data_IF_587349027024
#
_entry.id   IF_587349027024
#
_cell.length_a   1.000
_cell.length_b   1.000
_cell.length_c   1.000
_cell.angle_alpha   90.00
_cell.angle_beta   90.00
_cell.angle_gamma   90.00
#
_symmetry.space_group_name_H-M   'P 1'
#
loop_
_entity.id
_entity.type
_entity.pdbx_description
1 polymer ?
#
# COMPACT_ATOMS: atom_id res chain seq x y z
N UNK A 1 18.45 9.80 29.76
CA UNK A 1 19.13 10.10 28.53
C UNK A 1 19.98 8.99 28.07
N UNK A 2 20.28 7.94 28.64
CA UNK A 2 21.27 6.90 28.08
C UNK A 2 20.87 5.73 27.10
N UNK A 3 19.47 5.47 27.53
CA UNK A 3 18.50 4.21 26.71
C UNK A 3 17.71 4.71 25.41
N UNK A 4 17.61 5.92 25.43
CA UNK A 4 17.65 6.16 23.67
C UNK A 4 18.89 6.32 23.17
N UNK A 5 20.05 6.58 23.40
CA UNK A 5 21.11 7.09 23.15
C UNK A 5 21.89 5.51 22.46
N UNK A 6 21.63 4.45 23.11
CA UNK A 6 21.86 3.34 23.15
C UNK A 6 21.13 2.36 21.86
N UNK A 7 19.83 2.99 22.08
CA UNK A 7 18.65 2.38 20.75
C UNK A 7 19.20 3.19 19.80
N UNK A 8 19.48 4.49 19.55
CA UNK A 8 20.16 5.32 18.23
C UNK A 8 21.35 4.71 17.83
N UNK A 9 22.36 4.00 18.83
CA UNK A 9 23.42 3.96 18.17
C UNK A 9 23.29 2.27 17.74
N UNK A 10 22.52 0.90 18.61
CA UNK A 10 22.25 -0.37 18.29
C UNK A 10 21.65 -0.19 16.29
N UNK A 11 20.63 0.65 16.04
CA UNK A 11 20.41 0.74 14.46
C UNK A 11 20.99 1.35 13.52
N UNK A 12 21.92 2.83 13.83
CA UNK A 12 22.59 3.53 12.96
C UNK A 12 24.33 3.38 12.58
N UNK A 13 24.65 2.10 14.09
CA UNK A 13 25.71 1.69 13.15
C UNK A 13 26.23 0.46 12.40
N UNK A 14 24.87 0.06 12.20
CA UNK A 14 24.93 -1.22 11.06
C UNK A 14 24.91 -0.82 9.81
N UNK A 15 24.79 0.68 9.66
CA UNK A 15 24.70 0.96 7.93
C UNK A 15 26.25 1.71 7.49
N UNK A 16 26.89 1.63 8.54
CA UNK A 16 28.57 2.61 8.22
C UNK A 16 29.52 1.50 7.66
N UNK A 17 29.48 -0.01 7.69
CA UNK A 17 30.52 -0.97 7.56
C UNK A 17 30.14 -2.03 6.67
N UNK A 18 30.93 -1.63 5.17
CA UNK A 18 30.49 -1.87 4.24
C UNK A 18 29.77 -1.59 2.87
N UNK A 19 30.33 0.08 2.57
CA UNK A 19 30.79 0.20 1.13
C UNK A 19 31.79 0.13 0.70
N UNK A 20 32.01 -1.06 0.30
CA UNK A 20 33.49 -1.11 -0.54
C UNK A 20 33.04 -0.13 -1.49
N UNK A 21 34.61 0.21 -1.89
CA UNK A 21 34.82 1.13 -2.98
C UNK A 21 34.46 0.64 -4.28
N UNK A 22 33.88 1.06 -5.11
CA UNK A 22 33.26 0.37 -6.20
C UNK A 22 34.48 0.42 -7.53
N UNK A 23 35.33 -0.50 -7.55
CA UNK A 23 36.62 -0.37 -8.00
C UNK A 23 36.19 -0.10 -9.69
N UNK A 24 36.92 0.91 -10.66
CA UNK A 24 36.66 1.25 -12.01
C UNK A 24 36.59 0.09 -13.11
N UNK A 25 35.28 0.49 -13.60
CA UNK A 25 34.96 -0.55 -14.49
C UNK A 25 34.68 0.26 -15.87
N UNK A 26 35.10 0.81 -16.64
CA UNK A 26 35.02 1.18 -18.09
C UNK A 26 33.82 1.30 -18.35
N UNK A 27 33.05 1.89 -18.38
CA UNK A 27 31.87 2.47 -19.19
C UNK A 27 31.89 3.76 -19.67
N UNK A 28 32.52 4.64 -20.60
CA UNK A 28 32.37 6.13 -20.55
C UNK A 28 30.81 5.90 -21.62
N UNK A 29 29.81 6.39 -20.98
CA UNK A 29 28.73 6.58 -21.90
C UNK A 29 28.97 8.34 -21.73
N UNK A 30 29.84 8.68 -22.90
CA UNK A 30 30.01 10.21 -23.49
C UNK A 30 28.66 10.88 -23.56
N UNK A 31 28.42 11.58 -23.45
CA UNK A 31 26.92 12.46 -23.64
C UNK A 31 27.06 12.89 -25.20
N UNK A 32 26.44 12.14 -25.61
CA UNK A 32 26.25 12.56 -27.30
C UNK A 32 25.57 14.30 -27.04
N UNK A 33 26.31 14.93 -27.79
CA UNK A 33 26.09 16.18 -27.86
C UNK A 33 24.90 16.26 -28.81
N UNK A 34 23.79 15.99 -28.33
CA UNK A 34 22.53 16.41 -29.40
C UNK A 34 22.49 17.70 -29.80
N UNK A 35 23.51 17.81 -31.00
CA UNK A 35 23.16 19.44 -31.79
C UNK A 35 21.73 19.28 -32.00
N UNK A 36 21.22 20.53 -31.09
CA UNK A 36 20.21 21.29 -31.86
C UNK A 36 20.42 22.13 -32.89
N UNK A 37 19.68 21.74 -33.61
CA UNK A 37 19.37 22.69 -35.22
C UNK A 37 19.07 23.39 -34.80
N UNK A 38 19.44 24.36 -34.36
CA UNK A 38 19.19 26.35 -34.40
C UNK A 38 18.62 26.13 -35.64
N UNK A 39 16.96 26.33 -36.00
CA UNK A 39 16.59 26.93 -36.79
C UNK A 39 16.59 28.59 -37.08
N UNK A 40 17.50 28.57 -38.36
CA UNK A 40 17.58 29.97 -38.34
C UNK A 40 16.18 31.04 -38.59
N UNK A 41 15.22 30.61 -38.55
CA UNK A 41 14.04 31.60 -39.19
C UNK A 41 13.48 31.48 -37.80
N UNK A 42 12.51 32.89 -37.17
CA UNK A 42 12.16 32.85 -35.91
C UNK A 42 10.74 32.41 -36.08
N UNK A 43 10.65 31.56 -35.56
CA UNK A 43 9.33 30.57 -35.38
C UNK A 43 7.94 31.32 -35.15
N UNK A 44 8.28 32.52 -34.51
CA UNK A 44 7.45 33.12 -33.82
C UNK A 44 6.76 34.35 -34.53
N UNK A 45 7.90 35.20 -35.55
CA UNK A 45 7.84 36.30 -36.38
C UNK A 45 6.20 36.35 -36.85
N UNK A 46 5.42 36.22 -36.69
CA UNK A 46 3.83 36.19 -37.51
C UNK A 46 3.24 35.85 -36.19
N UNK A 47 3.40 35.95 -34.82
CA UNK A 47 2.65 35.51 -33.54
C UNK A 47 2.57 37.00 -33.02
N UNK A 48 1.59 37.68 -32.97
CA UNK A 48 0.64 38.86 -32.48
C UNK A 48 0.15 38.42 -31.10
N UNK A 49 1.22 38.75 -29.82
CA UNK A 49 0.80 38.42 -28.20
C UNK A 49 -0.06 39.63 -28.17
N UNK A 50 -1.35 39.97 -27.78
CA UNK A 50 -2.21 41.07 -27.53
C UNK A 50 -1.42 40.10 -25.61
N UNK A 51 -0.86 41.09 -24.96
CA UNK A 51 -0.76 40.70 -23.52
C UNK A 51 -1.90 41.32 -23.11
N UNK A 52 -2.88 42.29 -23.39
CA UNK A 52 -4.33 41.94 -22.10
C UNK A 52 -5.23 41.20 -22.32
N UNK A 53 -5.16 40.48 -23.57
CA UNK A 53 -5.93 39.01 -23.64
C UNK A 53 -5.45 37.73 -22.60
N UNK A 54 -4.16 37.79 -22.21
CA UNK A 54 -3.90 36.74 -21.59
C UNK A 54 -4.17 36.88 -19.63
N UNK A 55 -4.75 37.90 -19.55
CA UNK A 55 -5.59 38.08 -17.76
C UNK A 55 -6.70 37.40 -18.52
N UNK A 56 -7.34 37.16 -19.26
CA UNK A 56 -8.79 36.84 -19.21
C UNK A 56 -8.85 35.50 -19.31
N UNK A 57 -8.30 34.40 -19.37
CA UNK A 57 -8.18 33.21 -19.94
C UNK A 57 -7.70 32.40 -18.46
N UNK A 58 -8.74 32.19 -18.10
CA UNK A 58 -8.76 31.41 -16.70
C UNK A 58 -8.06 29.93 -17.16
N UNK A 59 -6.81 29.62 -17.24
CA UNK A 59 -6.69 28.74 -18.00
C UNK A 59 -6.79 27.83 -16.29
N UNK A 60 -7.34 26.29 -16.87
CA UNK A 60 -7.27 25.36 -15.48
C UNK A 60 -6.00 25.38 -15.44
N UNK A 61 -6.21 24.76 -13.65
CA UNK A 61 -5.05 24.47 -12.79
C UNK A 61 -4.89 22.99 -13.02
N UNK A 62 -4.63 22.78 -14.49
CA UNK A 62 -4.27 21.47 -14.63
C UNK A 62 -2.24 21.28 -15.04
N UNK A 63 -2.28 21.04 -13.60
CA UNK A 63 -0.96 19.65 -13.09
C UNK A 63 0.41 19.77 -14.22
N UNK A 64 0.68 21.01 -14.71
CA UNK A 64 1.57 20.59 -15.35
C UNK A 64 2.69 21.60 -14.41
N UNK A 65 2.76 20.65 -13.21
CA UNK A 65 4.13 20.85 -12.66
C UNK A 65 5.86 20.29 -13.21
N UNK A 66 6.25 20.93 -14.06
CA UNK A 66 7.28 21.57 -14.50
C UNK A 66 7.88 22.42 -13.38
N UNK A 67 8.58 22.01 -12.47
CA UNK A 67 9.40 22.88 -11.51
C UNK A 67 9.36 23.89 -11.54
N UNK A 68 8.83 24.93 -11.53
CA UNK A 68 9.03 26.69 -11.23
C UNK A 68 8.52 26.32 -9.78
N UNK A 69 9.71 26.62 -8.84
CA UNK A 69 9.29 26.99 -7.26
C UNK A 69 7.84 27.62 -7.06
N UNK A 70 6.76 27.52 -7.22
CA UNK A 70 5.76 28.29 -6.79
C UNK A 70 5.72 28.68 -5.31
N UNK A 71 5.72 30.52 -6.11
CA UNK A 71 5.79 31.41 -4.60
C UNK A 71 4.72 31.16 -3.32
N UNK A 72 3.62 30.16 -3.52
CA UNK A 72 2.79 29.97 -3.17
C UNK A 72 2.86 28.67 -1.84
N UNK A 73 4.31 28.41 -1.99
CA UNK A 73 5.27 27.32 -1.21
C UNK A 73 5.88 28.10 -0.36
N UNK A 74 5.75 29.92 0.15
CA UNK A 74 6.58 30.77 0.94
C UNK A 74 5.55 31.05 2.23
N UNK A 75 4.56 30.53 2.14
CA UNK A 75 3.92 30.56 3.37
C UNK A 75 3.94 29.44 4.41
N UNK A 76 4.93 30.30 5.54
CA UNK A 76 5.94 29.41 6.54
C UNK A 76 4.37 28.59 7.31
N UNK A 77 3.95 27.80 7.01
CA UNK A 77 3.57 26.75 7.69
C UNK A 77 4.15 26.32 8.77
N UNK A 78 3.57 26.10 10.31
CA UNK A 78 3.87 25.83 11.54
C UNK A 78 4.10 24.23 10.76
N UNK A 79 5.44 23.74 12.28
CA UNK A 79 5.81 22.34 11.20
C UNK A 79 4.64 21.14 11.67
N UNK A 80 3.79 21.61 12.74
CA UNK A 80 2.63 20.36 12.73
C UNK A 80 2.44 20.52 11.74
N UNK A 81 1.91 22.04 10.90
CA UNK A 81 0.76 21.76 9.74
C UNK A 81 1.75 20.99 8.39
N UNK A 82 2.78 21.44 8.47
CA UNK A 82 3.96 20.52 7.31
C UNK A 82 3.56 19.37 8.22
N UNK A 83 3.91 18.76 8.41
CA UNK A 83 3.78 17.33 9.24
C UNK A 83 2.42 16.34 8.89
N UNK A 84 1.30 17.26 8.89
CA UNK A 84 0.13 16.87 8.90
C UNK A 84 -0.10 16.69 7.34
N UNK A 85 0.20 17.21 6.77
CA UNK A 85 0.50 17.63 5.28
C UNK A 85 1.13 16.41 4.64
N UNK A 86 2.16 16.44 4.77
CA UNK A 86 3.29 14.88 4.54
C UNK A 86 2.32 13.81 4.72
N UNK A 87 1.66 14.18 5.88
CA UNK A 87 0.70 12.02 6.21
C UNK A 87 -0.02 12.48 5.55
N UNK A 88 -0.51 13.19 4.90
CA UNK A 88 -2.07 13.26 4.00
C UNK A 88 -1.81 13.24 2.84
N UNK A 89 -0.68 13.78 1.88
CA UNK A 89 -0.34 13.22 0.69
C UNK A 89 0.24 11.69 1.01
N UNK A 90 1.18 11.60 1.43
CA UNK A 90 1.33 9.76 1.41
C UNK A 90 0.25 8.81 1.70
N UNK A 91 -1.00 9.06 2.50
CA UNK A 91 -2.30 8.37 2.58
C UNK A 91 -2.80 8.54 1.04
N UNK A 92 -2.90 10.06 0.98
CA UNK A 92 -3.32 10.08 -0.65
C UNK A 92 -2.34 8.97 -1.55
N UNK A 93 -1.53 8.72 -1.67
CA UNK A 93 -0.59 8.23 -2.53
C UNK A 93 -0.88 6.76 -2.26
N UNK A 94 -0.79 5.96 -1.19
CA UNK A 94 -1.34 4.80 -0.46
C UNK A 94 -2.66 4.33 -1.40
N UNK A 95 -3.35 5.12 -0.51
CA UNK A 95 -4.73 5.22 -1.37
C UNK A 95 -4.81 4.66 -3.00
N UNK A 96 -4.14 6.02 -3.74
CA UNK A 96 -4.17 6.17 -5.20
C UNK A 96 -3.50 4.68 -5.38
N UNK A 97 -2.24 4.43 -4.94
CA UNK A 97 -2.03 2.53 -5.33
C UNK A 97 -2.75 1.53 -4.92
N UNK A 98 -4.06 1.72 -3.38
CA UNK A 98 -4.07 0.47 -3.66
C UNK A 98 -5.47 0.51 -4.13
N UNK A 99 -6.03 1.29 -4.77
CA UNK A 99 -7.02 1.99 -5.61
C UNK A 99 -6.69 0.96 -7.37
N UNK A 100 -5.80 1.66 -8.14
CA UNK A 100 -5.10 1.19 -8.82
C UNK A 100 -4.74 -0.40 -8.88
N UNK A 101 -4.25 -1.17 -7.57
CA UNK A 101 -3.98 -2.15 -7.57
C UNK A 101 -5.62 -3.36 -7.56
N UNK A 102 -6.38 -2.91 -7.16
CA UNK A 102 -7.44 -3.34 -7.11
C UNK A 102 -8.33 -3.29 -8.65
N UNK A 103 -8.88 -1.92 -9.02
CA UNK A 103 -8.80 -1.93 -10.55
C UNK A 103 -8.11 -3.02 -11.45
N UNK A 104 -6.84 -2.96 -11.52
CA UNK A 104 -6.15 -4.47 -12.08
C UNK A 104 -6.94 -5.60 -11.80
N UNK A 105 -6.74 -5.64 -10.67
CA UNK A 105 -7.37 -7.42 -10.33
C UNK A 105 -8.90 -7.42 -10.79
N UNK A 106 -9.96 -6.27 -10.67
CA UNK A 106 -11.06 -6.47 -11.13
C UNK A 106 -10.92 -6.51 -12.81
N UNK A 107 -10.00 -5.79 -13.28
CA UNK A 107 -9.99 -6.05 -15.00
C UNK A 107 -9.76 -7.74 -15.34
N UNK A 108 -8.47 -7.45 -14.66
CA UNK A 108 -8.22 -8.79 -14.69
C UNK A 108 -9.31 -10.16 -14.93
N UNK A 109 -10.19 -10.07 -13.63
CA UNK A 109 -11.04 -11.25 -13.63
C UNK A 109 -12.04 -10.95 -14.68
N UNK A 110 -12.38 -9.70 -14.75
CA UNK A 110 -13.29 -9.54 -15.86
C UNK A 110 -13.05 -10.03 -17.51
N UNK A 111 -11.80 -9.94 -17.62
CA UNK A 111 -10.80 -10.29 -18.89
C UNK A 111 -10.69 -11.59 -18.88
N UNK A 112 -10.94 -12.50 -17.47
CA UNK A 112 -11.41 -13.87 -17.75
C UNK A 112 -12.68 -14.66 -17.89
N UNK A 113 -13.67 -13.50 -17.28
CA UNK A 113 -15.19 -14.28 -17.47
C UNK A 113 -15.61 -13.66 -19.13
N UNK A 114 -14.74 -12.96 -19.76
CA UNK A 114 -15.11 -12.11 -20.66
C UNK A 114 -15.57 -13.03 -22.06
N UNK A 115 -14.76 -14.20 -22.01
CA UNK A 115 -15.59 -15.34 -23.16
C UNK A 115 -17.01 -15.87 -23.09
N UNK A 116 -17.30 -15.89 -21.60
CA UNK A 116 -18.55 -16.42 -20.61
C UNK A 116 -19.99 -15.49 -21.42
N UNK A 117 -19.37 -13.82 -20.73
CA UNK A 117 -20.52 -13.14 -20.72
C UNK A 117 -20.52 -12.03 -21.76
N UNK A 118 -19.68 -11.98 -22.84
CA UNK A 118 -19.37 -10.77 -23.99
C UNK A 118 -18.83 -9.73 -22.58
N UNK A 119 -18.62 -8.82 -23.62
CA UNK A 119 -17.77 -7.27 -23.08
C UNK A 119 -18.87 -6.60 -22.75
N UNK A 120 -19.25 -6.71 -21.43
CA UNK A 120 -19.83 -5.77 -20.91
C UNK A 120 -19.76 -4.58 -19.90
N UNK A 121 -18.27 -4.19 -20.21
CA UNK A 121 -16.91 -3.46 -19.77
C UNK A 121 -17.50 -1.97 -20.01
N UNK A 122 -18.09 -1.74 -21.51
CA UNK A 122 -18.29 -0.65 -21.63
C UNK A 122 -19.98 -0.35 -21.54
N UNK A 123 -20.76 -0.94 -21.22
CA UNK A 123 -21.82 -0.18 -21.01
C UNK A 123 -22.19 0.24 -19.37
N UNK A 124 -20.86 -0.41 -18.95
CA UNK A 124 -20.63 -0.18 -16.87
C UNK A 124 -19.57 1.13 -17.36
N UNK A 125 -18.83 1.28 -18.11
CA UNK A 125 -18.35 2.21 -18.35
C UNK A 125 -18.90 3.63 -19.02
N UNK A 126 -19.89 3.69 -19.73
CA UNK A 126 -20.81 4.52 -20.09
C UNK A 126 -21.91 4.72 -18.72
N UNK A 127 -21.81 4.18 -17.45
CA UNK A 127 -22.59 4.45 -16.95
C UNK A 127 -21.65 6.20 -15.72
N UNK A 128 -22.89 6.92 -15.59
CA UNK A 128 -22.29 8.01 -14.90
C UNK A 128 -22.07 7.52 -13.37
N UNK A 129 -20.62 8.29 -12.49
CA UNK A 129 -20.25 7.42 -11.65
C UNK A 129 -21.24 7.72 -10.69
N UNK A 130 -22.03 6.67 -9.71
CA UNK A 130 -22.41 6.53 -8.99
C UNK A 130 -22.40 7.70 -7.95
N UNK A 131 -21.53 8.94 -7.77
CA UNK A 131 -21.10 10.04 -7.29
C UNK A 131 -22.31 11.33 -7.88
N UNK A 132 -22.52 11.49 -9.07
CA UNK A 132 -22.99 12.14 -10.01
C UNK A 132 -25.01 11.62 -9.91
N UNK A 133 -25.14 10.40 -9.87
CA UNK A 133 -26.45 9.88 -9.10
C UNK A 133 -26.61 10.14 -7.92
N UNK A 134 -26.46 10.14 -7.01
CA UNK A 134 -26.45 10.61 -5.69
C UNK A 134 -27.16 11.93 -5.18
N UNK A 135 -28.41 12.28 -6.01
CA UNK A 135 -29.29 13.00 -5.04
C UNK A 135 -30.34 12.56 -4.28
N UNK A 136 -30.75 11.57 -4.47
CA UNK A 136 -31.62 11.08 -3.89
C UNK A 136 -30.87 9.62 -3.13
N UNK A 137 -30.68 9.90 -1.56
CA UNK A 137 -30.14 9.16 -0.72
C UNK A 137 -31.37 7.87 -0.34
N UNK A 138 -31.48 6.89 -0.41
CA UNK A 138 -31.93 6.11 -0.08
C UNK A 138 -31.87 5.79 1.57
N UNK A 139 -32.62 4.88 2.58
CA UNK A 139 -31.73 4.48 3.82
C UNK A 139 -30.67 3.13 3.85
N UNK A 140 -29.92 3.43 4.52
CA UNK A 140 -28.82 3.16 4.57
C UNK A 140 -28.89 1.64 4.89
N UNK A 141 -28.87 0.37 4.61
CA UNK A 141 -28.49 -0.75 4.91
C UNK A 141 -27.80 -0.62 6.39
N UNK A 142 -28.11 -1.24 7.86
CA UNK A 142 -26.91 -1.52 8.77
C UNK A 142 -25.66 -2.72 8.06
N UNK A 143 -24.42 -2.26 7.48
CA UNK A 143 -23.64 -3.43 7.26
C UNK A 143 -23.22 -4.24 8.48
N UNK A 144 -23.29 -5.46 8.11
CA UNK A 144 -22.78 -6.73 8.79
C UNK A 144 -21.82 -6.29 9.53
N UNK A 145 -21.85 -6.60 11.16
CA UNK A 145 -20.64 -6.42 12.18
C UNK A 145 -19.12 -7.24 11.43
N UNK A 146 -18.36 -6.19 10.88
CA UNK A 146 -17.04 -6.73 10.24
C UNK A 146 -16.37 -7.64 11.56
N UNK A 147 -16.37 -8.88 11.27
CA UNK A 147 -15.56 -9.85 11.78
C UNK A 147 -13.97 -9.25 11.79
N UNK A 148 -13.43 -8.92 13.30
CA UNK A 148 -12.08 -8.20 13.22
C UNK A 148 -11.58 -9.12 13.03
N UNK A 149 -10.23 -9.28 12.04
CA UNK A 149 -8.90 -10.04 11.81
C UNK A 149 -8.16 -10.35 13.54
N UNK A 150 -8.09 -11.76 13.77
CA UNK A 150 -7.83 -12.04 14.88
C UNK A 150 -6.44 -11.23 14.89
N UNK A 151 -5.64 -10.78 15.52
CA UNK A 151 -4.62 -10.00 15.62
C UNK A 151 -3.76 -11.48 15.97
N UNK A 152 -2.19 -11.52 16.20
CA UNK A 152 -1.31 -12.78 15.88
C UNK A 152 -1.46 -12.17 17.47
N UNK A 153 -1.38 -13.52 18.26
CA UNK A 153 -1.32 -13.44 19.69
C UNK A 153 -0.05 -12.96 20.38
N UNK A 154 -0.02 -12.06 21.45
CA UNK A 154 1.36 -12.07 22.36
C UNK A 154 2.44 -13.12 22.53
N UNK A 155 3.47 -12.94 22.43
CA UNK A 155 4.73 -13.65 22.47
C UNK A 155 4.55 -14.83 23.65
N UNK A 156 4.37 -14.10 24.91
CA UNK A 156 4.70 -14.35 26.25
C UNK A 156 3.03 -15.89 26.00
N UNK A 157 1.93 -15.37 25.30
CA UNK A 157 0.73 -16.24 25.21
C UNK A 157 1.35 -17.65 24.86
N UNK A 158 1.81 -17.44 23.36
CA UNK A 158 2.09 -18.25 22.77
C UNK A 158 3.40 -19.15 23.07
N UNK A 159 4.51 -18.70 24.02
CA UNK A 159 5.30 -19.32 24.69
C UNK A 159 4.79 -20.05 25.95
N UNK A 160 3.21 -19.58 26.49
CA UNK A 160 2.88 -19.95 27.85
C UNK A 160 1.98 -21.49 27.18
N UNK A 161 1.45 -21.46 25.83
CA UNK A 161 0.33 -22.52 25.50
C UNK A 161 1.45 -23.44 24.82
N UNK A 162 2.45 -22.89 24.52
CA UNK A 162 3.57 -24.34 23.80
C UNK A 162 3.91 -24.81 25.10
N UNK A 163 4.22 -24.82 26.37
CA UNK A 163 4.99 -25.15 27.52
C UNK A 163 3.86 -26.19 27.99
N UNK A 164 2.33 -25.36 27.99
CA UNK A 164 1.28 -26.45 28.50
C UNK A 164 0.73 -27.52 27.37
N UNK A 165 1.25 -27.41 25.87
CA UNK A 165 1.18 -28.57 25.15
C UNK A 165 2.25 -29.42 25.50
N UNK A 166 4.14 -29.05 25.81
CA UNK A 166 4.68 -29.98 25.85
C UNK A 166 4.43 -30.52 27.19
N UNK A 167 3.74 -30.04 28.44
CA UNK A 167 3.18 -30.58 29.60
C UNK A 167 2.15 -31.83 29.40
N UNK A 168 1.57 -31.48 28.92
CA UNK A 168 0.11 -32.22 28.20
C UNK A 168 0.89 -33.68 27.29
N UNK A 169 1.60 -33.46 26.57
CA UNK A 169 2.02 -34.93 25.93
C UNK A 169 3.13 -35.50 26.84
N UNK A 170 3.84 -34.53 27.79
CA UNK A 170 4.72 -35.71 28.92
C UNK A 170 3.90 -36.07 29.46
N UNK A 171 2.47 -35.69 30.20
CA UNK A 171 1.53 -36.35 30.93
C UNK A 171 0.57 -37.65 30.22
N UNK A 172 0.43 -37.54 28.48
CA UNK A 172 -0.37 -38.56 28.14
C UNK A 172 0.87 -39.44 27.96
N UNK A 173 2.50 -39.52 27.83
CA UNK A 173 3.18 -40.34 27.26
C UNK A 173 3.31 -41.51 28.47
N UNK A 174 2.92 -40.49 29.84
CA UNK A 174 3.39 -41.31 31.07
C UNK A 174 2.42 -42.23 31.17
N UNK A 175 1.12 -42.23 30.48
CA UNK A 175 0.23 -43.13 30.67
C UNK A 175 0.25 -44.52 30.20
N UNK A 176 0.55 -45.39 30.95
CA UNK A 176 0.40 -46.70 30.54
C UNK A 176 -0.43 -47.57 29.58
N UNK A 177 -1.95 -47.15 29.63
CA UNK A 177 -2.86 -47.40 28.72
C UNK A 177 -2.72 -46.99 27.05
N UNK A 178 -1.65 -45.51 27.36
CA UNK A 178 -1.12 -44.86 26.09
C UNK A 178 -0.12 -45.60 25.51
N UNK A 179 0.75 -46.03 26.41
CA UNK A 179 2.01 -46.82 26.20
C UNK A 179 1.54 -47.83 25.15
N UNK A 180 0.51 -49.01 25.56
CA UNK A 180 -0.07 -50.29 25.53
C UNK A 180 -0.46 -50.42 24.01
N UNK A 181 -2.04 -49.23 23.96
CA UNK A 181 -2.86 -49.20 22.93
C UNK A 181 -3.11 -47.68 22.67
N UNK A 182 -2.03 -46.97 21.76
CA UNK A 182 -1.99 -45.88 21.58
C UNK A 182 -3.57 -45.62 20.85
N UNK A 183 -3.98 -45.96 20.00
CA UNK A 183 -5.21 -45.83 18.98
C UNK A 183 -6.24 -45.88 19.61
N UNK A 184 -6.56 -46.82 20.34
CA UNK A 184 -7.36 -47.38 21.25
C UNK A 184 -7.46 -46.17 22.74
N UNK A 185 -6.94 -45.96 22.85
CA UNK A 185 -6.74 -44.56 24.06
C UNK A 185 -7.26 -43.48 23.83
N UNK A 186 -6.80 -43.11 22.25
CA UNK A 186 -7.67 -42.40 21.31
C UNK A 186 -8.82 -42.17 21.08
N UNK A 187 -9.32 -43.37 20.69
CA UNK A 187 -10.79 -43.90 20.06
C UNK A 187 -11.80 -43.30 21.30
N UNK A 188 -11.19 -44.27 22.44
CA UNK A 188 -12.18 -44.06 23.63
C UNK A 188 -12.28 -42.67 24.15
N UNK A 189 -11.25 -41.84 24.20
CA UNK A 189 -11.18 -40.76 24.43
C UNK A 189 -11.97 -39.32 23.68
N UNK A 190 -11.93 -39.94 22.58
CA UNK A 190 -13.14 -39.22 21.71
C UNK A 190 -14.09 -39.85 21.94
N UNK A 191 -14.58 -40.78 21.77
CA UNK A 191 -16.16 -41.51 22.40
C UNK A 191 -16.64 -40.84 23.43
N UNK A 192 -15.74 -40.64 24.63
CA UNK A 192 -16.37 -40.37 25.53
C UNK A 192 -16.46 -38.67 25.67
N UNK A 193 -15.58 -37.90 24.75
CA UNK A 193 -16.01 -36.41 24.38
C UNK A 193 -17.22 -36.16 23.54
N UNK A 194 -17.45 -36.80 22.30
CA UNK A 194 -18.37 -37.11 21.78
C UNK A 194 -20.00 -37.49 22.61
N UNK A 195 -19.70 -38.05 23.43
CA UNK A 195 -21.12 -38.74 24.51
C UNK A 195 -21.19 -37.69 25.35
N UNK A 196 -20.67 -36.59 25.68
CA UNK A 196 -20.80 -35.82 26.54
C UNK A 196 -20.80 -34.53 25.79
N UNK A 197 -21.33 -34.30 24.91
CA UNK A 197 -21.51 -33.39 24.23
C UNK A 197 -23.20 -33.03 23.41
#
# INVERSE_FOLDING_TARGET
MGKVRRLRQKFHTSTKSNIAPITAADSEIKPSKVSLLQSKTDLFANVAINIQQLSTFNIPQDEDQQSTKSTASLMIKKKKDKLKLRREQLLKKIDLVNQMKRESKRKLKRKKTKDIVGDLDSLRDALPSLKNLSKTRGPKFPSAPKKKKKCIEKEQKRKRQLLNEVKAFKTVLKNKKYQKSPLEAISKHVQSLVSHM
#
